data_IF_009606730842
#
_entry.id   IF_009606730842
#
_cell.length_a   1.000
_cell.length_b   1.000
_cell.length_c   1.000
_cell.angle_alpha   90.00
_cell.angle_beta   90.00
_cell.angle_gamma   90.00
#
_symmetry.space_group_name_H-M   'P 1'
#
loop_
_entity.id
_entity.type
_entity.pdbx_description
1 polymer ?
#
# COMPACT_ATOMS: atom_id res chain seq x y z
N UNK A 1 12.48 23.60 -13.09
CA UNK A 1 13.66 23.18 -13.51
C UNK A 1 13.63 23.46 -15.34
N UNK A 2 13.45 24.41 -15.67
CA UNK A 2 13.17 24.40 -16.95
C UNK A 2 14.02 25.30 -17.76
N UNK A 3 14.89 25.77 -17.74
CA UNK A 3 15.71 27.06 -18.43
C UNK A 3 17.29 26.87 -17.43
N UNK A 4 17.87 25.83 -16.43
CA UNK A 4 18.89 25.52 -15.59
C UNK A 4 19.82 25.01 -16.58
N UNK A 5 19.65 24.28 -17.97
CA UNK A 5 20.53 23.55 -19.33
C UNK A 5 21.18 24.94 -20.12
N UNK A 6 22.28 24.89 -20.54
CA UNK A 6 22.75 25.93 -21.63
C UNK A 6 22.06 25.50 -23.09
N UNK A 7 20.63 26.10 -23.43
CA UNK A 7 19.60 26.56 -23.71
C UNK A 7 20.07 27.27 -24.94
N UNK A 8 20.05 27.35 -26.18
CA UNK A 8 19.58 28.48 -27.24
C UNK A 8 18.35 29.30 -26.64
N UNK A 9 18.00 30.75 -26.61
CA UNK A 9 16.63 31.58 -25.88
C UNK A 9 15.84 31.13 -26.94
N UNK A 10 15.26 30.66 -27.80
CA UNK A 10 14.23 30.30 -28.33
C UNK A 10 13.95 28.78 -28.42
N UNK A 11 14.58 27.74 -26.94
CA UNK A 11 14.13 26.75 -26.57
C UNK A 11 14.00 27.40 -24.96
N UNK A 12 14.20 28.22 -24.86
CA UNK A 12 13.93 28.82 -22.98
C UNK A 12 12.22 29.22 -22.80
N UNK A 13 11.86 30.35 -24.11
CA UNK A 13 10.28 30.70 -23.82
C UNK A 13 9.48 30.02 -24.19
N UNK A 14 8.57 30.16 -23.24
CA UNK A 14 7.30 29.23 -23.04
C UNK A 14 5.86 29.88 -23.83
N UNK A 15 6.24 30.86 -24.01
CA UNK A 15 5.01 32.24 -23.79
C UNK A 15 5.47 32.70 -25.63
N UNK A 16 4.42 33.41 -26.15
CA UNK A 16 5.07 34.56 -27.37
C UNK A 16 3.84 35.59 -26.83
N UNK A 17 3.77 36.92 -26.95
CA UNK A 17 2.78 38.07 -27.22
C UNK A 17 2.54 37.74 -28.72
N UNK A 18 1.10 37.71 -28.94
CA UNK A 18 0.21 37.88 -30.34
C UNK A 18 0.97 38.97 -31.64
N UNK A 19 1.33 39.78 -30.70
CA UNK A 19 1.99 40.78 -31.92
C UNK A 19 3.89 40.18 -32.10
N UNK A 20 4.44 39.21 -31.20
CA UNK A 20 6.14 39.02 -31.29
C UNK A 20 6.87 39.70 -30.46
N UNK A 21 6.61 40.40 -30.11
CA UNK A 21 7.60 41.60 -29.06
C UNK A 21 7.66 40.80 -28.32
N UNK A 22 7.69 40.20 -27.50
CA UNK A 22 7.61 39.84 -26.00
C UNK A 22 8.06 38.25 -26.05
N UNK A 23 8.96 37.64 -25.08
CA UNK A 23 8.98 36.11 -25.09
C UNK A 23 9.13 36.24 -24.00
N UNK A 24 8.33 35.33 -22.66
CA UNK A 24 8.47 35.10 -21.73
C UNK A 24 8.71 33.36 -21.14
N UNK A 25 8.94 33.07 -20.24
CA UNK A 25 9.00 32.00 -19.38
C UNK A 25 7.82 31.96 -18.35
N UNK A 26 6.86 31.00 -18.47
CA UNK A 26 5.57 31.58 -17.38
C UNK A 26 4.96 30.19 -17.17
N UNK A 27 6.33 29.17 -17.57
CA UNK A 27 5.65 27.48 -17.84
C UNK A 27 6.74 26.87 -16.96
N UNK A 28 7.00 25.71 -16.11
CA UNK A 28 7.73 25.32 -15.28
C UNK A 28 7.30 23.71 -14.95
N UNK A 29 8.29 22.85 -14.89
CA UNK A 29 7.90 21.49 -14.77
C UNK A 29 8.88 21.74 -12.87
N UNK A 30 7.82 21.39 -12.29
CA UNK A 30 8.50 20.80 -10.43
C UNK A 30 8.96 20.00 -10.36
N UNK A 31 10.17 19.26 -9.89
CA UNK A 31 10.31 17.93 -9.46
C UNK A 31 10.73 18.40 -7.73
N UNK A 32 10.68 17.28 -7.24
CA UNK A 32 11.15 17.32 -5.46
C UNK A 32 12.93 17.57 -6.16
N UNK A 33 13.46 17.99 -5.05
CA UNK A 33 15.05 18.50 -4.85
C UNK A 33 15.87 17.04 -4.81
N UNK A 34 15.29 15.68 -4.05
CA UNK A 34 15.84 14.60 -3.89
C UNK A 34 15.96 13.84 -5.22
N UNK A 35 15.42 14.31 -6.57
CA UNK A 35 15.39 13.39 -7.70
C UNK A 35 15.87 14.80 -8.70
N UNK A 36 16.63 15.74 -8.73
CA UNK A 36 17.05 16.66 -9.41
C UNK A 36 18.39 16.17 -10.39
N UNK A 37 18.63 15.20 -9.74
CA UNK A 37 20.51 14.65 -10.66
C UNK A 37 19.35 13.46 -11.22
N UNK A 38 18.15 13.23 -11.37
CA UNK A 38 17.78 12.13 -12.31
C UNK A 38 17.21 12.67 -13.58
N UNK A 39 16.95 14.24 -13.71
CA UNK A 39 16.66 14.82 -14.67
C UNK A 39 17.66 15.48 -15.56
N UNK A 40 17.31 15.26 -16.55
CA UNK A 40 18.01 15.18 -18.20
C UNK A 40 18.53 16.55 -18.25
N UNK A 41 19.17 17.25 -18.04
CA UNK A 41 18.91 18.90 -17.62
C UNK A 41 19.26 19.34 -19.57
N UNK A 42 19.46 18.55 -19.93
CA UNK A 42 20.35 18.89 -21.67
C UNK A 42 19.39 18.53 -22.43
N UNK A 43 18.18 18.06 -21.92
CA UNK A 43 17.20 17.80 -22.74
C UNK A 43 15.65 18.12 -22.23
N UNK A 44 15.87 18.50 -21.91
CA UNK A 44 14.41 19.35 -20.81
C UNK A 44 14.83 20.88 -21.27
N UNK A 45 13.98 21.62 -22.35
CA UNK A 45 13.58 22.55 -23.50
C UNK A 45 12.34 22.92 -23.77
N UNK A 46 12.05 23.74 -24.57
CA UNK A 46 10.70 24.25 -25.01
C UNK A 46 11.45 23.73 -25.99
N UNK A 47 9.38 23.56 -26.64
CA UNK A 47 9.47 23.03 -28.10
C UNK A 47 8.73 23.76 -29.15
N UNK A 48 9.55 24.87 -29.51
CA UNK A 48 8.75 25.96 -30.65
C UNK A 48 8.53 25.32 -31.70
N UNK A 49 7.49 25.63 -32.58
CA UNK A 49 6.38 25.23 -33.33
C UNK A 49 6.08 23.71 -33.24
N UNK A 50 5.84 22.95 -32.21
CA UNK A 50 4.84 22.29 -31.94
C UNK A 50 3.57 22.77 -32.63
N UNK A 51 2.66 21.64 -33.39
CA UNK A 51 1.48 22.01 -33.99
C UNK A 51 0.19 22.61 -33.41
N UNK A 52 0.59 23.24 -32.35
CA UNK A 52 -0.09 24.25 -31.02
C UNK A 52 -0.08 25.65 -32.08
N UNK A 53 -0.93 25.41 -32.51
CA UNK A 53 -1.24 27.31 -33.25
C UNK A 53 -2.04 28.34 -32.48
N UNK A 54 -0.79 28.44 -31.28
CA UNK A 54 -1.39 29.26 -30.43
C UNK A 54 0.01 29.89 -29.59
N UNK A 55 -0.10 30.79 -29.14
CA UNK A 55 0.88 31.99 -28.14
C UNK A 55 1.67 31.05 -27.08
N UNK A 56 1.69 29.85 -27.22
CA UNK A 56 2.32 29.22 -26.04
C UNK A 56 2.87 27.77 -26.69
N UNK A 57 4.60 27.99 -26.35
CA UNK A 57 4.73 26.54 -26.35
C UNK A 57 5.11 25.42 -25.53
N UNK A 58 4.70 24.36 -25.75
CA UNK A 58 5.01 22.84 -24.42
C UNK A 58 6.35 22.89 -24.28
N UNK A 59 5.90 22.35 -23.29
CA UNK A 59 7.97 22.11 -22.82
C UNK A 59 7.95 20.51 -22.17
N UNK A 60 9.14 19.78 -22.34
CA UNK A 60 9.25 18.34 -22.57
C UNK A 60 10.84 18.44 -21.89
N UNK A 61 10.29 17.53 -20.60
CA UNK A 61 11.46 17.04 -19.65
C UNK A 61 11.68 15.71 -19.73
N UNK A 62 13.12 15.31 -19.71
CA UNK A 62 13.46 14.20 -19.87
C UNK A 62 13.71 13.62 -18.25
N UNK A 63 13.37 12.94 -17.68
CA UNK A 63 14.12 12.45 -16.58
C UNK A 63 13.72 10.83 -16.50
N UNK A 64 15.05 9.95 -15.63
CA UNK A 64 15.44 8.85 -15.37
C UNK A 64 14.70 8.37 -14.10
N UNK A 65 13.61 7.24 -13.92
CA UNK A 65 13.37 7.01 -12.83
C UNK A 65 13.13 5.53 -12.73
N UNK A 66 13.85 4.74 -11.40
CA UNK A 66 13.84 3.71 -11.01
C UNK A 66 12.51 3.38 -10.02
N UNK A 67 11.48 2.94 -10.88
CA UNK A 67 10.26 3.06 -10.36
C UNK A 67 10.34 1.60 -9.15
N UNK A 68 9.86 1.68 -7.94
CA UNK A 68 9.42 0.05 -7.53
C UNK A 68 8.73 -0.74 -7.62
N UNK A 69 8.82 -1.70 -8.25
CA UNK A 69 7.60 -2.46 -8.59
C UNK A 69 6.51 -3.31 -7.77
N UNK A 70 5.42 -2.38 -7.27
CA UNK A 70 4.58 -2.82 -6.78
C UNK A 70 3.73 -4.03 -7.00
N UNK A 71 4.33 -5.25 -6.02
CA UNK A 71 3.61 -6.13 -6.40
C UNK A 71 2.52 -6.25 -5.88
N UNK A 72 1.39 -6.52 -6.11
CA UNK A 72 0.24 -7.10 -5.67
C UNK A 72 0.65 -7.81 -4.63
N UNK A 73 0.07 -7.80 -3.27
CA UNK A 73 -0.11 -9.01 -2.95
C UNK A 73 -0.97 -9.39 -2.90
N UNK A 74 -0.02 -11.30 -3.48
CA UNK A 74 -1.06 -11.83 -3.71
C UNK A 74 -1.95 -12.58 -2.50
N UNK A 75 -3.39 -13.30 -2.68
CA UNK A 75 -3.91 -12.88 -1.96
C UNK A 75 -3.97 -14.57 -1.43
N UNK A 76 -2.71 -14.43 -0.08
CA UNK A 76 -2.15 -15.78 0.43
C UNK A 76 -3.61 -16.73 0.72
N UNK A 77 -3.69 -18.02 0.48
CA UNK A 77 -5.27 -18.64 1.29
C UNK A 77 -4.13 -18.74 2.61
N UNK A 78 -5.44 -17.89 3.66
CA UNK A 78 -5.32 -18.55 4.68
C UNK A 78 -5.48 -19.83 5.52
N UNK A 79 -4.13 -20.01 5.61
CA UNK A 79 -3.77 -21.45 6.30
C UNK A 79 -4.14 -21.61 7.78
N UNK A 80 -5.38 -22.08 8.40
CA UNK A 80 -6.28 -22.10 9.59
C UNK A 80 -5.00 -23.28 10.38
N UNK A 81 -4.89 -22.66 11.77
CA UNK A 81 -4.35 -23.75 12.44
C UNK A 81 -5.15 -25.17 12.94
N UNK A 82 -4.78 -26.25 12.23
CA UNK A 82 -5.51 -27.28 12.30
C UNK A 82 -5.48 -28.65 13.26
N UNK A 83 -3.82 -27.90 13.84
CA UNK A 83 -3.66 -28.63 14.95
C UNK A 83 -4.57 -28.78 16.75
N UNK A 84 -5.04 -27.88 16.48
CA UNK A 84 -6.21 -27.51 17.37
C UNK A 84 -7.41 -27.82 17.00
N UNK A 85 -7.58 -29.20 16.04
CA UNK A 85 -8.79 -29.83 16.00
C UNK A 85 -8.52 -31.11 16.33
N UNK A 86 -7.31 -31.02 17.01
CA UNK A 86 -6.94 -32.69 17.84
C UNK A 86 -7.48 -32.05 19.27
N UNK A 87 -8.25 -31.14 19.97
CA UNK A 87 -8.47 -30.73 20.76
C UNK A 87 -10.27 -31.05 20.57
N UNK A 88 -10.63 -32.45 21.63
CA UNK A 88 -12.19 -32.86 21.16
C UNK A 88 -13.55 -31.74 21.23
N UNK A 89 -12.85 -31.17 22.15
CA UNK A 89 -14.17 -30.18 22.53
C UNK A 89 -13.96 -29.04 21.48
N UNK A 90 -12.99 -28.42 20.82
CA UNK A 90 -12.88 -27.32 19.70
C UNK A 90 -13.62 -28.28 18.42
N UNK A 91 -13.01 -29.02 18.17
CA UNK A 91 -13.95 -30.23 17.14
C UNK A 91 -15.09 -30.67 17.14
N UNK A 92 -15.52 -30.60 18.24
CA UNK A 92 -17.10 -30.94 18.57
C UNK A 92 -17.86 -29.96 17.99
N UNK A 93 -17.15 -28.19 19.00
CA UNK A 93 -17.65 -26.84 18.70
C UNK A 93 -17.36 -26.51 17.39
N UNK A 94 -16.38 -26.91 16.60
CA UNK A 94 -16.45 -26.59 14.96
C UNK A 94 -17.56 -27.27 14.31
N UNK A 95 -17.78 -28.68 14.68
CA UNK A 95 -18.85 -29.36 13.47
C UNK A 95 -20.13 -29.22 14.16
N UNK A 96 -20.55 -28.70 15.51
CA UNK A 96 -21.95 -28.19 15.49
C UNK A 96 -22.01 -26.93 14.84
N UNK A 97 -20.95 -26.23 14.88
CA UNK A 97 -21.45 -24.73 14.58
C UNK A 97 -21.29 -25.10 12.78
N UNK A 98 -20.54 -25.30 12.11
CA UNK A 98 -20.56 -25.70 11.13
C UNK A 98 -22.18 -26.61 10.19
N UNK A 99 -22.85 -27.41 10.99
CA UNK A 99 -23.20 -28.81 10.14
C UNK A 99 -24.63 -27.08 10.82
N UNK A 100 -24.98 -27.03 11.51
CA UNK A 100 -26.43 -26.20 11.68
C UNK A 100 -25.75 -25.36 10.25
N UNK A 101 -25.05 -24.39 9.75
CA UNK A 101 -25.35 -23.55 8.96
C UNK A 101 -25.01 -24.78 7.15
N UNK A 102 -24.62 -25.68 7.27
CA UNK A 102 -24.62 -26.88 6.08
C UNK A 102 -26.27 -27.11 5.86
N UNK A 103 -27.24 -27.58 7.17
CA UNK A 103 -28.49 -28.02 7.04
C UNK A 103 -29.23 -27.41 6.47
N UNK A 104 -29.35 -25.83 6.56
CA UNK A 104 -29.99 -25.23 5.90
C UNK A 104 -30.29 -24.76 4.44
N UNK A 105 -29.20 -25.84 3.71
CA UNK A 105 -29.10 -25.48 2.72
C UNK A 105 -28.98 -26.71 1.68
N UNK A 106 -29.97 -26.85 1.07
CA UNK A 106 -30.39 -28.32 -0.02
C UNK A 106 -29.52 -28.73 -1.31
N UNK A 107 -29.53 -27.44 -1.89
CA UNK A 107 -29.20 -27.64 -3.04
C UNK A 107 -27.10 -27.16 -3.14
N UNK A 108 -26.60 -28.03 -4.14
CA UNK A 108 -25.25 -28.26 -4.04
C UNK A 108 -24.37 -27.01 -4.62
N UNK A 109 -25.08 -25.77 -5.23
CA UNK A 109 -24.50 -24.47 -6.01
C UNK A 109 -24.49 -23.36 -4.54
N UNK A 110 -25.79 -24.07 -3.73
CA UNK A 110 -25.43 -22.86 -2.46
C UNK A 110 -24.80 -23.19 -1.02
N UNK A 111 -24.73 -24.66 -1.30
CA UNK A 111 -23.81 -25.35 -0.08
C UNK A 111 -22.14 -24.78 -1.24
N UNK A 112 -21.61 -24.46 -1.57
CA UNK A 112 -20.53 -24.25 -2.58
C UNK A 112 -20.25 -22.71 -1.38
N UNK A 113 -21.15 -22.16 -1.65
CA UNK A 113 -20.82 -20.88 -1.46
C UNK A 113 -21.48 -20.57 -0.44
N UNK A 114 -22.09 -21.26 0.63
CA UNK A 114 -21.93 -20.56 2.50
C UNK A 114 -20.94 -21.76 2.43
N UNK A 115 -20.10 -22.36 2.56
CA UNK A 115 -19.27 -23.51 2.93
C UNK A 115 -17.59 -22.41 2.32
N UNK A 116 -17.90 -21.55 1.59
CA UNK A 116 -16.77 -20.62 1.46
C UNK A 116 -16.74 -20.07 2.24
N UNK A 117 -18.18 -19.13 2.20
CA UNK A 117 -17.81 -18.08 3.95
C UNK A 117 -17.87 -18.84 5.16
N UNK A 118 -18.62 -19.95 5.34
CA UNK A 118 -18.92 -20.15 6.92
C UNK A 118 -17.69 -20.69 7.10
N UNK A 119 -16.72 -21.61 6.78
CA UNK A 119 -15.82 -22.16 7.32
C UNK A 119 -14.80 -21.71 7.37
N UNK A 120 -14.09 -20.43 6.80
CA UNK A 120 -13.29 -19.63 6.80
C UNK A 120 -13.92 -18.34 8.14
N UNK A 121 -15.24 -18.24 8.39
CA UNK A 121 -15.43 -17.66 9.39
C UNK A 121 -15.14 -18.50 10.56
N UNK A 122 -16.03 -19.37 10.77
CA UNK A 122 -15.94 -20.20 11.94
C UNK A 122 -14.00 -20.62 12.13
N UNK A 123 -13.38 -21.36 11.43
CA UNK A 123 -12.39 -21.38 11.39
C UNK A 123 -11.23 -20.55 11.83
N UNK A 124 -11.30 -19.49 11.09
CA UNK A 124 -11.04 -17.94 11.98
C UNK A 124 -11.28 -17.72 13.46
N UNK A 125 -12.81 -17.88 13.89
CA UNK A 125 -12.60 -18.11 15.68
C UNK A 125 -12.12 -19.08 16.15
N UNK A 126 -12.00 -19.93 16.26
CA UNK A 126 -11.68 -21.42 16.93
C UNK A 126 -10.45 -21.71 16.53
N UNK A 127 -9.91 -21.47 15.24
CA UNK A 127 -8.16 -21.80 15.40
C UNK A 127 -7.36 -21.05 15.31
N UNK A 128 -7.82 -19.61 14.39
CA UNK A 128 -6.93 -18.39 14.17
C UNK A 128 -6.02 -18.85 13.28
N UNK A 129 -4.73 -17.87 13.63
CA UNK A 129 -3.75 -18.11 11.97
C UNK A 129 -2.76 -18.97 13.13
N UNK A 130 -2.16 -20.03 12.83
CA UNK A 130 -0.75 -20.21 13.01
C UNK A 130 -0.28 -19.39 13.39
N UNK A 131 0.79 -19.42 14.28
CA UNK A 131 2.25 -19.08 14.81
C UNK A 131 3.41 -19.80 14.23
N UNK A 132 4.35 -18.66 13.79
CA UNK A 132 5.09 -19.21 13.40
C UNK A 132 6.52 -19.70 14.44
N UNK A 133 7.22 -20.79 14.41
CA UNK A 133 7.76 -21.60 15.38
C UNK A 133 7.91 -20.36 16.45
N UNK A 134 7.70 -20.48 17.89
CA UNK A 134 8.21 -19.38 19.15
C UNK A 134 9.83 -19.54 18.84
N UNK A 135 10.50 -18.98 18.79
CA UNK A 135 11.73 -17.95 19.29
C UNK A 135 12.51 -18.56 20.65
N UNK A 136 12.93 -18.73 21.32
CA UNK A 136 13.42 -19.05 22.67
C UNK A 136 13.63 -17.93 23.79
N UNK A 137 13.96 -16.35 22.75
CA UNK A 137 13.29 -15.42 23.38
C UNK A 137 12.56 -14.04 23.52
N UNK A 138 11.17 -15.33 22.83
CA UNK A 138 10.06 -14.60 22.54
C UNK A 138 8.78 -15.45 23.68
N UNK A 139 8.69 -15.02 24.57
CA UNK A 139 8.07 -15.07 25.81
C UNK A 139 5.95 -14.82 25.41
N UNK A 140 5.29 -15.25 26.25
CA UNK A 140 3.79 -15.45 25.68
C UNK A 140 3.52 -14.03 26.06
N UNK A 141 3.84 -13.43 26.73
CA UNK A 141 3.97 -11.56 26.92
C UNK A 141 4.00 -10.92 26.11
N UNK A 142 5.34 -10.92 25.52
CA UNK A 142 6.06 -10.13 24.29
C UNK A 142 5.19 -10.70 22.89
N UNK A 143 4.37 -11.82 22.80
CA UNK A 143 3.67 -12.16 22.42
C UNK A 143 2.00 -11.41 22.10
N UNK A 144 2.30 -11.58 23.60
CA UNK A 144 0.64 -10.71 23.74
C UNK A 144 0.54 -8.82 23.48
N UNK A 145 1.94 -8.38 23.99
CA UNK A 145 2.56 -7.18 23.45
C UNK A 145 2.41 -6.72 22.23
N UNK A 146 2.77 -7.93 20.77
CA UNK A 146 2.94 -7.64 20.20
C UNK A 146 1.33 -7.73 18.80
N UNK A 147 0.50 -8.45 19.94
CA UNK A 147 -0.77 -8.92 19.38
C UNK A 147 -1.61 -7.60 19.36
N UNK A 148 -1.22 -6.85 20.76
CA UNK A 148 -2.23 -5.66 21.02
C UNK A 148 -1.31 -4.57 20.20
N UNK A 149 -0.62 -4.09 20.17
CA UNK A 149 0.29 -3.35 18.65
C UNK A 149 0.28 -3.44 17.71
N UNK A 150 -0.81 -4.59 16.69
CA UNK A 150 -0.90 -4.92 15.75
C UNK A 150 -2.77 -4.47 15.92
N UNK A 151 -3.06 -5.02 16.66
CA UNK A 151 -4.64 -4.59 16.71
C UNK A 151 -4.68 -3.10 16.68
N UNK A 152 -4.17 -2.13 17.64
CA UNK A 152 -4.03 -0.77 18.10
C UNK A 152 -3.65 -0.32 16.37
N UNK A 153 -2.34 -0.76 15.66
CA UNK A 153 -2.08 -0.50 14.42
C UNK A 153 -3.38 0.08 13.17
N UNK A 154 -4.84 -0.81 13.37
CA UNK A 154 -5.74 -1.17 12.60
C UNK A 154 -6.70 0.15 12.79
N UNK A 155 -6.79 0.45 13.91
CA UNK A 155 -7.42 1.26 14.73
C UNK A 155 -7.02 3.24 14.78
N UNK A 156 -5.44 2.92 13.85
CA UNK A 156 -5.01 4.68 13.48
C UNK A 156 -5.92 5.57 13.17
N UNK A 157 -7.10 6.06 13.48
CA UNK A 157 -8.28 7.32 13.26
C UNK A 157 -7.77 7.90 14.70
N UNK A 158 -7.62 7.60 15.36
CA UNK A 158 -7.97 8.66 16.80
C UNK A 158 -6.82 8.58 17.34
N UNK A 159 -6.45 9.68 17.81
CA UNK A 159 -4.99 10.20 18.61
C UNK A 159 -4.64 9.56 19.75
N UNK A 160 -6.25 8.81 20.58
CA UNK A 160 -5.65 8.15 21.59
C UNK A 160 -5.24 6.80 21.43
N UNK A 161 -5.82 6.21 20.09
CA UNK A 161 -5.56 5.09 19.82
C UNK A 161 -3.72 5.59 19.41
N UNK A 162 -3.61 6.26 18.53
CA UNK A 162 -1.99 6.70 18.50
C UNK A 162 -1.14 6.98 19.27
N UNK A 163 -2.07 7.23 20.68
CA UNK A 163 -1.05 7.43 22.13
C UNK A 163 -0.67 5.80 22.36
N UNK A 164 -2.20 5.00 22.68
CA UNK A 164 -1.56 3.70 23.36
C UNK A 164 -0.95 2.76 22.21
N UNK A 165 -0.94 3.35 20.47
CA UNK A 165 0.13 2.45 19.79
C UNK A 165 1.42 2.49 20.03
N UNK A 166 1.88 3.94 20.50
CA UNK A 166 3.45 4.14 21.01
C UNK A 166 3.58 3.86 22.19
N UNK A 167 3.20 3.40 22.82
CA UNK A 167 3.22 3.28 24.33
C UNK A 167 3.46 1.48 24.57
N UNK A 168 2.62 1.34 23.53
CA UNK A 168 2.65 -0.49 23.42
C UNK A 168 4.14 -0.74 22.66
N UNK A 169 4.29 -0.11 21.61
CA UNK A 169 5.03 -0.06 20.93
C UNK A 169 6.67 0.22 21.56
N UNK A 170 6.81 1.19 22.57
CA UNK A 170 7.85 1.10 23.54
C UNK A 170 8.00 0.06 24.52
N UNK A 171 7.04 -0.43 24.94
CA UNK A 171 6.76 -1.84 25.60
C UNK A 171 7.78 -2.87 25.01
N UNK A 172 6.81 -3.25 23.73
CA UNK A 172 7.36 -4.44 22.77
C UNK A 172 8.95 -4.12 22.48
N UNK A 173 9.83 -2.84 22.65
CA UNK A 173 11.12 -2.68 21.99
C UNK A 173 12.12 -3.23 23.40
N UNK A 174 11.21 -2.18 24.40
CA UNK A 174 12.03 -2.89 25.90
C UNK A 174 12.62 -4.42 26.09
N UNK A 175 11.52 -5.11 25.53
CA UNK A 175 11.33 -6.81 26.12
C UNK A 175 12.04 -7.78 25.31
N UNK A 176 12.38 -7.41 24.20
CA UNK A 176 12.86 -7.95 23.17
C UNK A 176 14.75 -7.32 23.54
#
# INVERSE_FOLDING_TARGET
>A
MNTFGPHKPSKRWTWHSPGGEYNNQIYHIMINCQFQSSVNIAQTRSFPRADFGGDHEPIMMIFALRLKKNKKRRKLRIKFDIDKLKDTNKLIKFQVNTGLHFYSHLTPDVLVETSNETLPKEASKLHGIPRGKKKKWMTVEILALCDKRRSLKKRKKDAESDKQYRETNLKVKRSI
#
